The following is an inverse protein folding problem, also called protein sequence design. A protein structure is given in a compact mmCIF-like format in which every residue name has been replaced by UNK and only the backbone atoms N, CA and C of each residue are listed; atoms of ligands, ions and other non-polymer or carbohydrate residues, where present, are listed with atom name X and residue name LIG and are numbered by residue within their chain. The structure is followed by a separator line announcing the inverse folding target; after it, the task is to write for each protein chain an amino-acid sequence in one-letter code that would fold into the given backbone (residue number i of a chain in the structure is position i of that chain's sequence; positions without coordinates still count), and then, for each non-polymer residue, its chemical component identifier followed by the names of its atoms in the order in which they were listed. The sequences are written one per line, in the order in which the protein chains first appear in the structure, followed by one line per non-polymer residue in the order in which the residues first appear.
data_IF_924238885144
#
_entry.id   IF_924238885144
#
_cell.length_a   1.000
_cell.length_b   1.000
_cell.length_c   1.000
_cell.angle_alpha   90.00
_cell.angle_beta   90.00
_cell.angle_gamma   90.00
#
_symmetry.space_group_name_H-M   'P 1'
#
loop_
_entity.id
_entity.type
_entity.pdbx_description
1 polymer ?
#
# COMPACT_ATOMS: atom_id res chain seq x y z
N UNK A 1 9.44 -9.59 -17.91
CA UNK A 1 8.66 -10.47 -17.13
C UNK A 1 7.08 -9.81 -16.71
N UNK A 2 6.97 -8.63 -16.42
CA UNK A 2 5.59 -7.96 -16.23
C UNK A 2 5.22 -7.62 -17.42
N UNK A 3 5.55 -7.10 -18.51
CA UNK A 3 5.03 -6.88 -19.85
C UNK A 3 4.99 -8.65 -20.79
N UNK A 4 5.44 -9.40 -20.16
CA UNK A 4 5.05 -11.02 -20.58
C UNK A 4 4.09 -11.23 -19.81
N UNK A 5 4.32 -11.22 -18.90
CA UNK A 5 2.52 -11.77 -18.29
C UNK A 5 1.24 -11.01 -18.51
N UNK A 6 1.62 -9.88 -18.98
CA UNK A 6 0.47 -8.67 -19.48
C UNK A 6 -0.16 -9.42 -20.80
N UNK A 7 0.80 -9.69 -21.54
CA UNK A 7 0.25 -10.26 -22.90
C UNK A 7 0.31 -11.82 -22.63
N UNK A 8 0.36 -12.48 -22.06
CA UNK A 8 0.90 -14.07 -22.03
C UNK A 8 -0.42 -14.66 -21.55
N UNK A 9 -1.12 -13.56 -20.28
CA UNK A 9 -2.55 -13.99 -19.29
C UNK A 9 -3.66 -13.23 -19.98
N UNK A 10 -4.57 -13.77 -20.22
CA UNK A 10 -5.32 -12.96 -20.49
C UNK A 10 -6.06 -11.39 -19.47
N UNK A 11 -6.02 -10.53 -20.19
CA UNK A 11 -6.09 -9.48 -18.95
C UNK A 11 -6.96 -9.35 -18.03
N UNK A 12 -8.13 -9.81 -18.21
CA UNK A 12 -9.34 -9.89 -17.14
C UNK A 12 -8.91 -11.46 -15.57
N UNK A 13 -8.06 -11.93 -16.35
CA UNK A 13 -7.50 -12.95 -15.03
C UNK A 13 -6.27 -12.26 -14.01
N UNK A 14 -5.24 -11.20 -14.84
CA UNK A 14 -4.49 -10.90 -14.36
C UNK A 14 -5.20 -9.42 -13.04
N UNK A 15 -6.03 -8.88 -13.58
CA UNK A 15 -6.71 -7.56 -12.45
C UNK A 15 -7.64 -8.35 -11.71
N UNK A 16 -7.65 -9.83 -11.57
CA UNK A 16 -8.57 -10.35 -10.51
C UNK A 16 -7.32 -10.75 -9.35
N UNK A 17 -6.36 -11.02 -9.69
CA UNK A 17 -5.59 -11.21 -8.29
C UNK A 17 -4.96 -9.68 -8.00
N UNK A 18 -5.35 -9.86 -6.90
CA UNK A 18 -4.78 -8.35 -5.99
C UNK A 18 -2.85 -8.04 -5.67
N UNK A 19 -2.24 -9.33 -5.69
CA UNK A 19 -0.72 -9.01 -6.00
C UNK A 19 -0.64 -8.91 -7.63
N UNK A 20 -0.78 -9.05 -8.16
CA UNK A 20 -0.95 -8.93 -9.96
C UNK A 20 -0.75 -7.65 -10.13
N UNK A 21 -2.16 -6.87 -9.18
CA UNK A 21 -2.43 -5.35 -9.32
C UNK A 21 -1.37 -4.16 -8.74
N UNK A 22 -1.01 -5.02 -7.70
CA UNK A 22 0.21 -4.44 -6.62
C UNK A 22 1.48 -4.01 -7.41
N UNK A 23 1.59 -5.35 -8.19
CA UNK A 23 2.93 -5.38 -9.16
C UNK A 23 2.83 -4.34 -10.05
N UNK A 24 1.90 -4.53 -10.59
CA UNK A 24 1.59 -3.64 -11.72
C UNK A 24 1.99 -2.25 -11.70
N UNK A 25 1.19 -1.56 -10.41
CA UNK A 25 1.35 -0.40 -9.90
C UNK A 25 2.82 -0.08 -9.87
N UNK A 26 3.75 -0.55 -8.86
CA UNK A 26 4.91 -0.74 -8.48
C UNK A 26 6.24 -0.62 -9.59
N UNK A 27 5.66 -1.37 -11.01
CA UNK A 27 6.69 -1.30 -11.90
C UNK A 27 6.21 -0.36 -12.90
N UNK A 28 4.80 0.31 -12.92
CA UNK A 28 4.42 1.33 -13.47
C UNK A 28 5.13 2.80 -12.98
N UNK A 29 5.40 2.82 -11.30
CA UNK A 29 5.52 4.20 -10.89
C UNK A 29 6.90 3.87 -11.21
N UNK A 30 7.42 2.79 -11.11
CA UNK A 30 8.99 2.58 -11.21
C UNK A 30 9.78 2.93 -12.71
N UNK A 31 8.88 2.57 -13.78
CA UNK A 31 9.64 3.17 -14.58
C UNK A 31 8.92 4.33 -15.28
N UNK A 32 7.97 5.26 -14.83
CA UNK A 32 7.80 6.68 -14.32
C UNK A 32 8.79 7.64 -14.13
N UNK A 33 9.17 6.82 -12.28
CA UNK A 33 10.40 7.34 -11.79
C UNK A 33 11.68 7.48 -12.55
N UNK A 34 12.48 6.32 -13.47
CA UNK A 34 13.49 6.48 -13.89
C UNK A 34 13.35 7.33 -15.52
N UNK A 35 12.13 7.93 -15.98
CA UNK A 35 11.58 8.18 -17.35
C UNK A 35 11.80 9.85 -16.91
N UNK A 36 10.95 9.76 -15.57
CA UNK A 36 11.26 11.93 -14.92
C UNK A 36 12.57 12.28 -15.04
N UNK A 37 13.54 11.35 -14.18
CA UNK A 37 14.90 11.44 -13.94
C UNK A 37 15.82 11.32 -14.95
N UNK A 38 15.46 11.08 -16.35
CA UNK A 38 15.98 11.32 -17.65
C UNK A 38 15.39 12.46 -18.50
N UNK A 39 14.25 12.54 -18.48
CA UNK A 39 13.80 13.95 -19.09
C UNK A 39 13.95 15.30 -18.64
N UNK A 40 13.77 14.93 -16.98
CA UNK A 40 14.08 16.48 -16.21
C UNK A 40 15.62 16.72 -15.68
N UNK A 41 17.04 16.49 -16.22
CA UNK A 41 18.07 16.96 -16.69
C UNK A 41 18.40 17.50 -15.31
N UNK A 42 18.32 17.66 -14.67
CA UNK A 42 18.54 18.44 -12.84
C UNK A 42 17.67 19.28 -12.74
N UNK A 43 16.12 19.01 -13.02
CA UNK A 43 14.93 20.14 -12.49
C UNK A 43 14.98 19.70 -11.48
N UNK A 44 14.54 20.77 -10.27
CA UNK A 44 13.83 20.45 -9.47
C UNK A 44 12.42 20.28 -9.41
N UNK A 45 12.21 19.12 -10.12
CA UNK A 45 10.87 18.45 -9.94
C UNK A 45 10.35 18.03 -8.46
N UNK A 46 9.67 19.08 -7.73
CA UNK A 46 9.39 19.45 -6.26
C UNK A 46 9.09 17.65 -5.69
N UNK A 47 9.72 18.19 -4.28
CA UNK A 47 10.08 17.54 -3.23
C UNK A 47 9.13 16.19 -3.23
N UNK A 48 7.96 16.25 -3.64
CA UNK A 48 6.53 15.59 -3.48
C UNK A 48 7.32 13.89 -4.77
N UNK A 49 7.63 14.41 -5.56
CA UNK A 49 8.03 13.73 -7.18
C UNK A 49 8.80 12.39 -6.47
N UNK A 50 10.38 13.08 -5.93
CA UNK A 50 11.07 12.17 -4.67
C UNK A 50 10.68 11.56 -4.09
N UNK A 51 10.15 12.05 -3.21
CA UNK A 51 9.22 11.02 -2.07
C UNK A 51 8.26 9.66 -2.83
N UNK A 52 7.60 10.06 -3.72
CA UNK A 52 6.90 8.88 -4.36
C UNK A 52 8.05 8.06 -4.95
N UNK A 53 8.93 8.47 -5.58
CA UNK A 53 9.49 7.23 -6.59
C UNK A 53 10.57 6.93 -5.53
N UNK A 54 10.90 7.19 -4.01
CA UNK A 54 11.67 6.71 -2.47
C UNK A 54 10.83 5.90 -2.47
N UNK A 55 9.35 6.00 -1.89
CA UNK A 55 8.29 5.16 -1.60
C UNK A 55 8.21 3.73 -2.40
N UNK A 56 8.25 4.01 -3.92
CA UNK A 56 8.21 2.91 -4.73
C UNK A 56 8.97 1.97 -4.79
N UNK A 57 10.68 2.51 -4.28
CA UNK A 57 11.52 1.83 -4.20
C UNK A 57 11.56 0.49 -2.68
N UNK A 58 10.81 1.27 -1.63
CA UNK A 58 10.66 0.30 -0.47
C UNK A 58 9.32 -0.39 -1.15
N UNK A 59 8.56 0.04 -1.71
CA UNK A 59 7.47 -0.76 -2.45
C UNK A 59 7.58 -2.19 -3.27
N UNK A 60 8.67 -1.68 -3.76
CA UNK A 60 9.42 -3.07 -4.70
C UNK A 60 10.30 -3.78 -3.87
N UNK A 61 11.04 -3.94 -2.77
CA UNK A 61 11.27 -4.68 -1.61
C UNK A 61 10.10 -5.53 -1.05
N UNK A 62 8.89 -5.32 -0.80
CA UNK A 62 7.77 -5.84 -0.51
C UNK A 62 7.44 -6.38 -1.82
N UNK A 63 7.84 -6.84 -2.56
CA UNK A 63 7.61 -7.93 -3.63
C UNK A 63 8.41 -8.83 -2.90
N UNK A 64 9.90 -9.37 -1.99
CA UNK A 64 9.88 -9.84 -1.34
C UNK A 64 9.19 -10.71 -0.71
N UNK A 65 8.45 -10.03 -0.09
CA UNK A 65 6.83 -10.78 1.10
C UNK A 65 5.86 -11.81 0.89
N UNK A 66 5.86 -11.21 -0.97
CA UNK A 66 5.41 -12.10 -2.04
C UNK A 66 5.99 -13.47 -2.24
N UNK A 67 7.26 -13.55 -2.30
CA UNK A 67 8.01 -14.92 -2.61
C UNK A 67 7.97 -15.93 -1.57
N UNK A 68 7.79 -15.22 -0.46
CA UNK A 68 8.03 -15.82 0.68
C UNK A 68 6.10 -16.88 1.42
N UNK A 69 6.19 -17.86 1.32
CA UNK A 69 5.10 -18.45 1.41
C UNK A 69 4.58 -17.71 2.62
N UNK A 70 5.52 -18.37 3.78
CA UNK A 70 5.11 -18.06 5.04
C UNK A 70 4.75 -16.51 5.99
N UNK A 71 5.01 -15.12 4.91
CA UNK A 71 4.93 -14.07 5.14
C UNK A 71 3.36 -13.81 4.47
N UNK A 72 2.85 -14.73 2.85
CA UNK A 72 1.79 -14.21 2.54
C UNK A 72 1.12 -15.07 3.74
N UNK A 73 1.09 -16.11 4.12
CA UNK A 73 -0.14 -16.74 5.15
C UNK A 73 -0.25 -15.86 6.14
N UNK A 74 0.88 -15.27 7.12
CA UNK A 74 0.64 -14.44 8.42
C UNK A 74 -0.05 -13.36 7.68
N UNK A 75 0.32 -12.85 6.66
CA UNK A 75 -0.40 -11.66 6.54
C UNK A 75 -2.06 -11.43 5.92
N UNK A 76 -2.00 -13.01 5.39
CA UNK A 76 -3.77 -13.27 5.29
C UNK A 76 -4.26 -13.52 6.28
N UNK A 77 -3.62 -14.26 7.34
CA UNK A 77 -4.34 -14.07 8.65
C UNK A 77 -4.56 -12.88 10.06
N UNK A 78 -3.56 -12.31 9.47
CA UNK A 78 -3.37 -11.05 9.79
C UNK A 78 -5.02 -10.08 9.32
N UNK A 79 -5.10 -9.59 7.95
CA UNK A 79 -6.22 -9.21 7.15
C UNK A 79 -7.77 -9.94 7.26
N UNK A 80 -7.40 -11.33 7.94
CA UNK A 80 -8.72 -12.21 8.59
C UNK A 80 -9.08 -11.69 9.48
N UNK A 81 -8.61 -11.60 10.69
CA UNK A 81 -8.52 -10.56 12.10
C UNK A 81 -8.93 -9.43 12.34
N UNK A 82 -8.62 -8.75 11.27
CA UNK A 82 -8.49 -7.61 11.36
C UNK A 82 -10.29 -6.98 11.40
N UNK A 83 -11.37 -7.44 10.91
CA UNK A 83 -12.74 -7.46 10.70
C UNK A 83 -13.17 -7.59 12.43
N UNK A 84 -13.04 -8.41 13.11
CA UNK A 84 -12.98 -8.68 14.30
C UNK A 84 -12.82 -7.45 15.16
N UNK A 85 -11.22 -7.25 14.90
CA UNK A 85 -10.29 -5.72 15.60
C UNK A 85 -11.53 -4.58 15.23
N UNK A 86 -11.88 -4.81 14.13
CA UNK A 86 -12.82 -3.10 13.80
C UNK A 86 -13.82 -2.84 14.75
N UNK A 87 -14.43 -4.19 14.84
CA UNK A 87 -16.17 -4.08 15.93
C UNK A 87 -15.53 -3.60 17.82
N UNK A 88 -14.65 -4.27 17.84
CA UNK A 88 -13.58 -3.76 19.15
C UNK A 88 -13.06 -2.63 19.46
N UNK A 89 -12.94 -1.85 18.27
CA UNK A 89 -11.79 -0.73 17.98
C UNK A 89 -13.30 0.24 17.91
N UNK A 90 -14.44 0.14 17.52
CA UNK A 90 -15.39 0.76 17.40
C UNK A 90 -16.20 0.96 18.78
N UNK A 91 -15.85 0.13 19.18
CA UNK A 91 -16.45 0.56 20.77
C UNK A 91 -16.10 0.97 21.52
N UNK A 92 -14.22 0.58 21.43
CA UNK A 92 -13.12 1.41 22.40
C UNK A 92 -13.67 3.04 21.78
N UNK A 93 -13.66 3.26 20.66
CA UNK A 93 -13.48 4.66 20.25
C UNK A 93 -14.53 5.47 20.62
N UNK A 94 -16.02 4.96 21.04
CA UNK A 94 -16.92 5.51 21.27
C UNK A 94 -17.25 5.99 22.82
N UNK A 95 -15.97 4.43 23.65
CA UNK A 95 -15.99 4.77 25.13
C UNK A 95 -15.12 6.03 25.27
N UNK A 96 -14.19 6.41 24.81
CA UNK A 96 -13.09 6.72 24.49
C UNK A 96 -13.76 8.74 24.29
N UNK A 97 -14.72 8.17 23.67
CA UNK A 97 -15.41 9.67 22.75
C UNK A 97 -16.10 10.74 23.71
N UNK A 98 -16.77 9.37 24.54
CA UNK A 98 -17.89 9.44 25.59
C UNK A 98 -17.20 10.06 26.79
N UNK A 99 -15.69 9.43 27.23
CA UNK A 99 -14.97 10.39 28.38
C UNK A 99 -13.80 11.24 27.99
N UNK A 100 -14.33 11.45 26.06
CA UNK A 100 -13.27 12.55 25.99
C UNK A 100 -14.44 13.94 26.19
N UNK A 101 -15.78 13.76 26.09
CA UNK A 101 -16.78 14.82 26.19
C UNK A 101 -16.47 15.20 27.43
N UNK A 102 -16.59 14.32 28.03
CA UNK A 102 -17.05 14.31 30.01
C UNK A 102 -16.01 15.23 30.56
N UNK A 103 -14.38 14.71 30.31
CA UNK A 103 -13.81 15.41 30.50
C UNK A 103 -13.85 16.94 29.93
N UNK A 104 -14.35 17.42 29.12
CA UNK A 104 -14.58 18.40 28.51
C UNK A 104 -15.43 19.11 29.50
N UNK A 105 -16.13 18.38 30.30
CA UNK A 105 -17.36 19.26 30.92
C UNK A 105 -16.84 19.20 32.15
N UNK A 106 -16.02 18.50 32.83
CA UNK A 106 -15.14 18.39 34.00
C UNK A 106 -14.20 19.25 34.17
N UNK A 107 -13.23 19.29 33.15
CA UNK A 107 -12.07 20.33 33.65
C UNK A 107 -12.04 21.30 32.10
N UNK A 108 -13.03 21.62 31.15
CA UNK A 108 -12.63 22.85 30.27
C UNK A 108 -14.16 23.55 31.27
#
# INVERSE_FOLDING_TARGET
EAALKIFGLNFGQYWRDGWNRFDFFVVAGSTAGVAVRFAANGIDLATAFLRIIRLLRVARALRLVRRVKGIRTLLKTFFLSMPSVYNIGAILLLLLFIFAVLGLHLFG
#
